data_IF_601582425234
#
_entry.id   IF_601582425234
#
_cell.length_a   1.000
_cell.length_b   1.000
_cell.length_c   1.000
_cell.angle_alpha   90.00
_cell.angle_beta   90.00
_cell.angle_gamma   90.00
#
_symmetry.space_group_name_H-M   'P 1'
#
loop_
_entity.id
_entity.type
_entity.pdbx_description
1 polymer ?
#
# COMPACT_ATOMS: atom_id res chain seq x y z
N UNK A 1 -23.85 1.96 9.20
CA UNK A 1 -22.49 1.90 9.02
C UNK A 1 -22.57 -0.04 8.37
N UNK A 2 -23.07 -0.39 9.16
CA UNK A 2 -22.53 -2.54 9.22
C UNK A 2 -23.87 -2.64 8.24
N UNK A 3 -24.92 -1.78 7.85
CA UNK A 3 -25.74 -2.71 6.80
C UNK A 3 -25.20 -2.03 5.76
N UNK A 4 -24.28 -0.74 5.56
CA UNK A 4 -24.16 -0.26 3.72
C UNK A 4 -22.55 -0.85 3.92
N UNK A 5 -21.92 -1.57 4.54
CA UNK A 5 -21.07 -2.60 4.43
C UNK A 5 -21.29 -3.51 3.82
N UNK A 6 -22.70 -3.95 4.13
CA UNK A 6 -22.85 -5.42 4.21
C UNK A 6 -23.36 -5.12 2.22
N UNK A 7 -24.05 -4.14 2.13
CA UNK A 7 -24.50 -4.02 0.88
C UNK A 7 -23.42 -3.95 -0.33
N UNK A 8 -22.44 -2.75 0.55
CA UNK A 8 -21.03 -2.62 -0.49
C UNK A 8 -20.18 -3.99 -1.24
N UNK A 9 -20.12 -5.34 -0.25
CA UNK A 9 -19.87 -6.72 -0.31
C UNK A 9 -20.69 -6.92 -1.10
N UNK A 10 -22.04 -7.19 -1.17
CA UNK A 10 -22.94 -8.08 -1.97
C UNK A 10 -22.88 -7.55 -3.56
N UNK A 11 -22.64 -6.02 -3.74
CA UNK A 11 -22.10 -5.61 -4.96
C UNK A 11 -21.20 -6.21 -5.62
N UNK A 12 -20.05 -6.45 -5.22
CA UNK A 12 -18.82 -6.40 -5.71
C UNK A 12 -18.57 -8.19 -5.74
N UNK A 13 -19.86 -8.62 -4.96
CA UNK A 13 -20.10 -10.10 -5.45
C UNK A 13 -20.79 -10.58 -6.43
N UNK A 14 -22.08 -9.44 -7.02
CA UNK A 14 -22.59 -10.12 -7.66
C UNK A 14 -22.40 -9.33 -8.99
N UNK A 15 -20.99 -8.52 -8.83
CA UNK A 15 -21.02 -8.15 -10.27
C UNK A 15 -19.13 -8.93 -10.51
N UNK A 16 -18.80 -10.09 -9.54
CA UNK A 16 -17.95 -10.70 -10.04
C UNK A 16 -19.14 -11.79 -10.34
N UNK A 17 -19.89 -12.52 -10.20
CA UNK A 17 -20.49 -13.45 -10.78
C UNK A 17 -21.30 -12.98 -12.21
N UNK A 18 -21.68 -11.95 -12.25
CA UNK A 18 -22.22 -11.69 -13.66
C UNK A 18 -20.81 -11.57 -14.59
N UNK A 19 -19.57 -11.06 -13.93
CA UNK A 19 -18.65 -10.95 -14.94
C UNK A 19 -17.73 -12.22 -15.55
N UNK A 20 -18.21 -13.37 -15.15
CA UNK A 20 -17.92 -14.81 -14.60
C UNK A 20 -19.26 -15.20 -15.68
N UNK A 21 -20.44 -15.40 -15.57
CA UNK A 21 -21.21 -15.68 -16.57
C UNK A 21 -21.66 -15.20 -18.06
N UNK A 22 -20.65 -13.95 -17.85
CA UNK A 22 -20.87 -13.37 -19.62
C UNK A 22 -18.75 -13.42 -20.40
N UNK A 23 -18.77 -14.26 -19.35
CA UNK A 23 -17.39 -14.63 -19.95
C UNK A 23 -17.41 -15.58 -21.27
N UNK A 24 -16.48 -15.54 -22.04
CA UNK A 24 -16.37 -16.58 -23.12
C UNK A 24 -15.06 -16.73 -23.58
N UNK A 25 -15.29 -18.41 -22.91
CA UNK A 25 -14.15 -19.09 -22.43
C UNK A 25 -13.47 -19.38 -23.74
N UNK A 26 -13.70 -19.35 -24.81
CA UNK A 26 -12.75 -19.35 -26.26
C UNK A 26 -11.40 -17.96 -26.06
N UNK A 27 -11.79 -16.80 -25.99
CA UNK A 27 -11.32 -15.61 -26.07
C UNK A 27 -10.08 -15.29 -24.79
N UNK A 28 -10.29 -16.62 -23.61
CA UNK A 28 -9.82 -16.40 -22.84
C UNK A 28 -8.38 -17.12 -22.56
N UNK A 29 -8.46 -18.26 -23.51
CA UNK A 29 -7.40 -19.25 -23.62
C UNK A 29 -5.96 -18.85 -24.39
N UNK A 30 -6.66 -18.22 -25.61
CA UNK A 30 -5.92 -17.40 -26.78
C UNK A 30 -5.23 -15.86 -25.94
N UNK A 31 -5.98 -15.26 -25.36
CA UNK A 31 -5.36 -13.86 -25.03
C UNK A 31 -4.96 -14.17 -23.43
N UNK A 32 -5.01 -14.55 -22.50
CA UNK A 32 -4.59 -15.46 -21.54
C UNK A 32 -2.94 -16.03 -21.11
N UNK A 33 -2.98 -16.29 -22.90
CA UNK A 33 -1.62 -17.01 -23.34
C UNK A 33 -0.78 -15.81 -23.72
N UNK A 34 -1.07 -14.84 -24.52
CA UNK A 34 -0.47 -13.95 -24.83
C UNK A 34 0.25 -13.01 -24.23
N UNK A 35 1.64 -12.94 -24.29
CA UNK A 35 1.97 -11.18 -23.07
C UNK A 35 1.52 -10.41 -23.67
N UNK A 36 1.57 -9.11 -23.66
CA UNK A 36 0.82 -7.92 -23.59
C UNK A 36 1.21 -7.40 -24.54
N UNK A 37 1.41 -7.26 -26.07
CA UNK A 37 1.58 -6.58 -26.88
C UNK A 37 2.54 -6.40 -27.53
N UNK A 38 4.02 -6.96 -26.91
CA UNK A 38 5.57 -6.91 -26.64
C UNK A 38 6.37 -8.44 -26.74
N UNK A 39 5.12 -9.51 -26.16
CA UNK A 39 6.46 -10.94 -27.08
C UNK A 39 7.47 -11.21 -25.70
N UNK A 40 6.85 -10.01 -24.62
CA UNK A 40 7.92 -10.57 -23.43
C UNK A 40 7.41 -11.48 -22.63
N UNK A 41 7.70 -13.08 -22.26
CA UNK A 41 7.44 -13.47 -21.44
C UNK A 41 7.87 -13.00 -20.11
N UNK A 42 6.40 -13.34 -19.16
CA UNK A 42 6.70 -13.24 -17.84
C UNK A 42 7.84 -13.97 -17.44
N UNK A 43 8.72 -12.93 -16.93
CA UNK A 43 9.81 -13.97 -16.44
C UNK A 43 9.29 -15.38 -15.26
N UNK A 44 9.40 -16.64 -15.69
CA UNK A 44 8.88 -17.46 -14.37
C UNK A 44 9.33 -17.62 -13.50
N UNK A 45 10.60 -16.97 -13.08
CA UNK A 45 10.51 -16.84 -11.39
C UNK A 45 9.58 -16.56 -10.82
N UNK A 46 9.16 -16.84 -9.87
CA UNK A 46 8.64 -16.16 -8.85
C UNK A 46 9.06 -15.35 -7.65
N UNK A 47 10.70 -15.60 -7.69
CA UNK A 47 11.59 -14.79 -7.04
C UNK A 47 12.79 -13.82 -7.75
N UNK A 48 12.19 -13.06 -8.11
CA UNK A 48 12.78 -11.68 -9.14
C UNK A 48 13.64 -11.10 -7.64
N UNK A 49 14.93 -10.53 -8.10
CA UNK A 49 15.75 -9.73 -6.97
C UNK A 49 14.73 -8.65 -6.72
N UNK A 50 14.63 -8.18 -5.32
CA UNK A 50 13.86 -7.54 -4.73
C UNK A 50 14.64 -6.13 -4.27
N UNK A 51 14.25 -4.88 -5.01
CA UNK A 51 15.18 -3.73 -4.43
C UNK A 51 14.94 -3.42 -3.47
N UNK A 52 16.61 -3.33 -2.65
CA UNK A 52 16.13 -2.77 -1.13
C UNK A 52 15.61 -1.48 -0.88
N UNK A 53 15.53 -0.62 -2.07
CA UNK A 53 14.93 0.70 -1.86
C UNK A 53 13.43 0.66 -1.53
N UNK A 54 12.65 -0.19 -2.28
CA UNK A 54 11.16 -0.60 -1.86
C UNK A 54 10.89 -1.36 -0.75
N UNK A 55 12.03 -1.32 0.05
CA UNK A 55 12.08 -2.27 1.25
C UNK A 55 12.37 -1.28 2.49
N UNK A 56 13.16 -0.25 2.38
CA UNK A 56 13.58 0.67 3.59
C UNK A 56 12.54 1.64 3.16
N UNK A 57 11.58 2.15 2.09
CA UNK A 57 10.52 2.82 2.14
C UNK A 57 9.27 2.08 2.31
N UNK A 58 8.93 0.69 2.85
CA UNK A 58 7.98 -0.16 3.49
C UNK A 58 8.45 0.10 5.12
N UNK A 59 9.80 -0.29 5.35
CA UNK A 59 10.10 0.04 6.81
C UNK A 59 9.21 1.40 7.59
N UNK A 60 10.23 2.65 6.90
CA UNK A 60 9.98 3.71 6.80
C UNK A 60 8.09 3.93 7.09
N UNK A 61 7.60 3.43 6.46
CA UNK A 61 5.98 4.11 6.78
C UNK A 61 5.38 3.19 7.81
N UNK A 62 5.55 1.79 7.77
CA UNK A 62 5.66 1.01 9.14
C UNK A 62 6.12 1.55 10.41
N UNK A 63 7.53 2.34 10.32
CA UNK A 63 7.49 3.19 11.65
C UNK A 63 6.75 4.14 11.77
N UNK A 64 6.33 5.24 11.20
CA UNK A 64 5.50 5.85 10.90
C UNK A 64 3.98 5.87 11.35
N UNK A 65 3.38 4.97 10.98
CA UNK A 65 2.36 4.55 10.93
C UNK A 65 2.09 4.10 12.39
N UNK A 66 2.55 3.39 13.54
CA UNK A 66 2.64 3.57 14.89
C UNK A 66 3.12 4.34 15.19
N UNK A 67 4.04 5.29 14.79
CA UNK A 67 4.06 6.78 15.44
C UNK A 67 3.03 7.66 15.30
N UNK A 68 2.85 7.35 14.36
CA UNK A 68 0.91 8.46 13.69
C UNK A 68 -0.06 8.31 14.77
N UNK A 69 -0.01 6.61 15.31
CA UNK A 69 -1.56 5.58 16.21
C UNK A 69 -1.03 6.01 17.65
N UNK A 70 0.29 6.28 18.22
CA UNK A 70 0.94 7.12 19.50
C UNK A 70 0.12 8.86 19.39
N UNK A 71 0.67 9.53 18.22
CA UNK A 71 0.06 10.97 18.74
C UNK A 71 -1.54 11.08 18.41
N UNK A 72 -2.03 10.01 17.98
CA UNK A 72 -3.76 10.45 17.53
C UNK A 72 -4.16 10.26 18.77
N UNK A 73 -4.15 9.85 19.73
CA UNK A 73 -5.28 9.98 21.28
C UNK A 73 -5.23 11.91 22.10
N UNK A 74 -3.74 12.22 21.69
CA UNK A 74 -3.25 13.55 22.34
C UNK A 74 -3.69 14.67 21.15
N UNK A 75 -4.52 14.65 19.76
CA UNK A 75 -4.86 15.50 19.27
C UNK A 75 -6.14 15.98 19.63
N UNK A 76 -7.30 14.98 20.20
CA UNK A 76 -7.89 14.92 20.97
C UNK A 76 -8.13 15.47 22.07
N UNK A 77 -6.84 15.38 22.77
CA UNK A 77 -6.94 15.97 24.73
C UNK A 77 -5.81 17.25 24.90
N UNK A 78 -6.41 18.28 24.67
CA UNK A 78 -5.86 19.59 25.15
C UNK A 78 -4.55 19.78 26.25
N UNK A 79 -5.13 18.63 27.29
CA UNK A 79 -4.26 19.12 28.61
C UNK A 79 -2.63 18.35 28.08
N UNK A 80 -2.30 17.62 27.45
CA UNK A 80 -1.51 16.95 27.30
C UNK A 80 -0.50 17.95 26.06
N UNK A 81 -0.68 18.91 25.93
CA UNK A 81 -0.26 19.71 24.45
C UNK A 81 1.53 19.78 24.12
N UNK A 82 1.87 19.45 25.65
CA UNK A 82 3.34 19.29 25.55
C UNK A 82 3.80 18.41 25.05
N UNK A 83 3.50 17.09 25.57
CA UNK A 83 3.51 15.73 25.01
C UNK A 83 3.67 15.74 23.66
N UNK A 84 2.44 15.73 23.18
CA UNK A 84 2.39 16.34 21.80
C UNK A 84 3.06 16.89 20.68
N UNK A 85 3.86 18.28 21.43
CA UNK A 85 4.72 19.02 20.89
C UNK A 85 6.30 18.43 20.76
N UNK A 86 6.08 17.35 21.79
CA UNK A 86 7.38 16.27 21.83
C UNK A 86 7.97 15.26 20.76
N UNK A 87 6.18 14.76 20.78
CA UNK A 87 5.93 13.76 19.82
C UNK A 87 6.15 14.25 18.20
N UNK A 88 6.13 15.34 18.20
CA UNK A 88 5.90 16.06 16.35
C UNK A 88 7.07 16.16 16.34
N UNK A 89 7.84 16.70 17.28
CA UNK A 89 9.61 17.32 17.09
C UNK A 89 10.38 15.88 16.91
N UNK A 90 9.76 14.82 17.52
CA UNK A 90 10.80 13.69 17.59
C UNK A 90 10.40 12.78 15.69
N UNK A 91 9.20 13.04 15.41
CA UNK A 91 8.45 12.65 14.17
C UNK A 91 9.64 13.29 12.75
N UNK A 92 9.57 14.89 13.24
CA UNK A 92 10.29 15.86 12.28
C UNK A 92 11.35 15.19 12.16
N UNK A 93 12.26 14.99 13.44
CA UNK A 93 13.84 14.47 13.08
C UNK A 93 14.03 13.72 12.47
N UNK A 94 13.12 12.36 13.16
CA UNK A 94 13.24 11.32 12.55
C UNK A 94 12.74 11.05 11.24
N UNK A 95 12.04 12.04 10.72
CA UNK A 95 12.25 12.22 9.11
C UNK A 95 13.35 13.33 8.25
N UNK A 96 14.06 14.00 8.75
CA UNK A 96 14.90 14.82 8.69
C UNK A 96 16.07 13.58 8.51
N UNK A 97 16.43 12.89 9.40
CA UNK A 97 17.53 12.12 9.81
C UNK A 97 17.61 10.78 8.37
N UNK A 98 16.03 10.55 8.22
CA UNK A 98 16.11 9.69 6.62
C UNK A 98 16.32 9.87 5.64
N UNK A 99 15.77 10.85 5.43
CA UNK A 99 16.21 12.11 4.40
C UNK A 99 17.35 12.12 4.39
N UNK A 100 18.00 12.74 4.99
CA UNK A 100 19.66 12.74 5.03
C UNK A 100 20.20 11.50 4.82
N UNK A 101 19.80 10.24 5.37
CA UNK A 101 20.73 8.83 4.62
C UNK A 101 20.42 8.65 3.20
N UNK A 102 19.59 9.34 2.79
CA UNK A 102 19.12 9.30 1.73
C UNK A 102 18.46 7.57 1.03
N UNK A 103 17.84 7.48 2.23
CA UNK A 103 17.15 5.85 1.83
C UNK A 103 15.40 6.65 0.87
N UNK A 104 15.23 7.53 1.12
CA UNK A 104 14.32 8.38 0.57
C UNK A 104 14.50 8.71 -1.07
N UNK A 105 15.56 8.90 -1.73
CA UNK A 105 15.85 9.23 -2.95
C UNK A 105 15.80 7.88 -3.72
N UNK A 106 15.24 8.31 -4.65
CA UNK A 106 15.03 7.33 -5.98
C UNK A 106 16.03 7.80 -6.90
N UNK A 107 17.47 6.91 -6.83
CA UNK A 107 17.90 7.08 -7.97
C UNK A 107 17.92 5.99 -8.90
N UNK A 108 17.55 6.43 -10.66
CA UNK A 108 17.51 5.58 -11.71
C UNK A 108 18.36 4.44 -11.77
#
# INVERSE_FOLDING_TARGET
MLLILLLSSLIILVLYYLSVLFMDNKNIVEDGKKEFECGFRAENLSRLPFSMQFFSIALVFLIFDVELIIILPYIFNFNHMYMFSIMMILLYLGTLLEWMEGSLDWYY
#
